data_IF_632558252383
#
_entry.id   IF_632558252383
#
_cell.length_a   1.000
_cell.length_b   1.000
_cell.length_c   1.000
_cell.angle_alpha   90.00
_cell.angle_beta   90.00
_cell.angle_gamma   90.00
#
_symmetry.space_group_name_H-M   'P 1'
#
loop_
_entity.id
_entity.type
_entity.pdbx_description
1 polymer ?
#
# COMPACT_ATOMS: atom_id res chain seq x y z
N UNK A 1 8.44 2.54 -12.30
CA UNK A 1 8.55 2.63 -13.83
C UNK A 1 9.34 1.22 -14.19
N UNK A 2 10.64 0.80 -13.68
CA UNK A 2 10.90 -0.17 -14.13
C UNK A 2 10.03 -2.07 -13.83
N UNK A 3 8.92 -2.02 -12.59
CA UNK A 3 8.31 -2.80 -12.37
C UNK A 3 6.99 -3.02 -13.52
N UNK A 4 7.01 -1.96 -13.72
CA UNK A 4 5.47 -2.01 -14.78
C UNK A 4 5.94 -2.89 -16.00
N UNK A 5 7.16 -2.67 -16.79
CA UNK A 5 7.65 -2.82 -17.77
C UNK A 5 7.82 -4.64 -17.69
N UNK A 6 7.56 -5.20 -16.48
CA UNK A 6 8.08 -6.67 -16.19
C UNK A 6 6.89 -7.35 -15.90
N UNK A 7 5.95 -6.69 -15.45
CA UNK A 7 4.24 -6.85 -15.61
C UNK A 7 3.63 -6.78 -17.36
N UNK A 8 3.92 -5.83 -17.97
CA UNK A 8 3.46 -6.12 -19.73
C UNK A 8 4.27 -6.91 -20.22
N UNK A 9 5.71 -6.85 -19.99
CA UNK A 9 6.50 -7.95 -20.72
C UNK A 9 5.62 -9.45 -20.33
N UNK A 10 5.44 -9.75 -19.33
CA UNK A 10 4.43 -10.71 -18.90
C UNK A 10 3.27 -11.18 -19.49
N UNK A 11 2.79 -9.90 -20.38
CA UNK A 11 0.98 -9.75 -20.79
C UNK A 11 0.53 -9.39 -20.05
N UNK A 12 0.53 -9.03 -18.67
CA UNK A 12 -0.42 -8.15 -18.07
C UNK A 12 -0.33 -6.56 -18.36
N UNK A 13 -1.77 -6.14 -18.05
CA UNK A 13 -1.82 -4.60 -17.58
C UNK A 13 -1.56 -3.99 -16.06
N UNK A 14 -0.56 -2.83 -16.49
CA UNK A 14 0.04 -2.58 -14.86
C UNK A 14 -0.35 -0.62 -15.24
N UNK A 15 -1.09 -0.04 -13.91
CA UNK A 15 -1.71 0.98 -13.73
C UNK A 15 -0.60 1.23 -11.95
N UNK A 16 0.59 2.09 -12.37
CA UNK A 16 1.79 2.47 -11.24
C UNK A 16 0.60 3.54 -10.71
N UNK A 17 0.73 3.66 -9.36
CA UNK A 17 0.08 4.38 -8.54
C UNK A 17 1.07 5.10 -7.28
N UNK A 18 1.46 6.21 -6.98
CA UNK A 18 2.42 6.24 -5.70
C UNK A 18 1.21 7.19 -4.77
N UNK A 19 1.46 5.77 -3.78
CA UNK A 19 0.72 5.92 -2.24
C UNK A 19 1.01 5.57 -1.40
N UNK A 20 1.35 6.41 -0.29
CA UNK A 20 1.22 6.36 1.36
C UNK A 20 -0.33 5.74 1.68
N UNK A 21 -0.08 4.04 2.45
CA UNK A 21 -0.88 3.63 2.71
C UNK A 21 -1.59 4.14 4.00
N UNK A 22 -0.52 5.64 4.86
CA UNK A 22 -1.05 6.54 5.80
C UNK A 22 -1.94 7.49 5.31
N UNK A 23 -1.99 7.55 4.32
CA UNK A 23 -2.75 8.72 3.86
C UNK A 23 -4.25 8.51 3.07
N UNK A 24 -5.01 8.65 3.38
CA UNK A 24 -6.23 8.40 3.14
C UNK A 24 -6.79 8.62 1.84
N UNK A 25 -6.68 9.93 1.58
CA UNK A 25 -6.91 10.79 0.02
C UNK A 25 -6.09 9.72 -1.18
N UNK A 26 -4.94 9.88 -0.66
CA UNK A 26 -3.78 8.34 -1.91
C UNK A 26 -4.53 7.30 -1.52
N UNK A 27 -5.17 6.86 -0.45
CA UNK A 27 -5.40 5.35 -0.81
C UNK A 27 -6.85 5.11 -2.12
N UNK A 28 -7.65 6.35 -1.50
CA UNK A 28 -9.35 6.80 -2.46
C UNK A 28 -9.10 6.90 -3.63
N UNK A 29 -7.94 7.41 -4.22
CA UNK A 29 -7.53 8.01 -5.03
C UNK A 29 -6.91 7.15 -6.20
N UNK A 30 -6.19 6.20 -5.98
CA UNK A 30 -5.33 4.73 -6.13
C UNK A 30 -6.50 3.85 -6.48
N UNK A 31 -7.54 3.73 -5.43
CA UNK A 31 -9.22 2.89 -5.97
C UNK A 31 -9.72 3.46 -6.66
N UNK A 32 -10.20 4.66 -6.86
CA UNK A 32 -10.62 5.39 -8.19
C UNK A 32 -9.69 5.46 -9.64
N UNK A 33 -8.64 5.66 -9.35
CA UNK A 33 -7.85 5.52 -10.82
C UNK A 33 -7.84 3.51 -11.40
N UNK A 34 -8.08 2.89 -10.22
CA UNK A 34 -8.22 1.27 -10.87
C UNK A 34 -9.08 1.27 -11.26
N UNK A 35 -10.13 1.29 -10.54
CA UNK A 35 -11.84 1.17 -10.90
C UNK A 35 -12.43 1.69 -12.13
N UNK A 36 -11.18 3.09 -12.48
CA UNK A 36 -11.44 3.78 -14.06
C UNK A 36 -11.07 2.90 -14.98
N UNK A 37 -9.97 2.42 -14.54
CA UNK A 37 -8.58 2.10 -16.00
C UNK A 37 -9.44 0.62 -15.89
N UNK A 38 -9.48 -0.45 -15.33
CA UNK A 38 -9.67 -1.78 -15.12
C UNK A 38 -11.13 -1.78 -15.11
N UNK A 39 -12.34 -1.23 -14.79
CA UNK A 39 -13.68 -1.68 -14.36
C UNK A 39 -13.86 -1.91 -12.92
N UNK A 40 -12.73 -2.44 -12.44
CA UNK A 40 -13.16 -2.83 -10.31
C UNK A 40 -11.43 -3.30 -9.86
N UNK A 41 -12.13 -3.71 -8.73
CA UNK A 41 -10.91 -4.96 -7.95
C UNK A 41 -11.03 -5.95 -7.86
N UNK A 42 -10.61 -6.72 -8.02
CA UNK A 42 -11.21 -8.31 -7.87
C UNK A 42 -10.07 -8.79 -6.54
N UNK A 43 -9.35 -8.44 -6.26
CA UNK A 43 -7.88 -8.92 -5.24
C UNK A 43 -7.10 -7.42 -4.68
N UNK A 44 -7.43 -7.83 -3.72
CA UNK A 44 -6.42 -6.56 -2.77
C UNK A 44 -5.14 -7.10 -2.06
N UNK A 45 -4.07 -7.20 -2.28
CA UNK A 45 -3.08 -7.51 -1.69
C UNK A 45 -1.97 -6.66 -0.52
N UNK A 46 -2.56 -6.55 0.22
CA UNK A 46 -1.84 -5.70 1.88
C UNK A 46 -0.26 -6.44 2.12
N UNK A 47 0.35 -6.02 1.10
CA UNK A 47 2.03 -6.26 1.38
C UNK A 47 2.42 -4.85 2.12
N UNK A 48 2.20 -3.84 1.87
CA UNK A 48 2.97 -2.70 2.38
C UNK A 48 3.49 -3.07 4.04
N UNK A 49 4.46 -2.59 4.72
CA UNK A 49 4.66 -2.99 5.85
C UNK A 49 6.37 -1.94 6.23
N UNK A 50 6.26 -1.85 7.49
CA UNK A 50 7.23 -1.32 8.50
C UNK A 50 7.90 -2.17 9.26
N UNK A 51 9.10 -2.59 9.95
CA UNK A 51 9.38 -3.19 11.30
C UNK A 51 10.36 -2.55 11.64
N UNK A 52 10.70 -2.79 12.67
CA UNK A 52 11.63 -2.76 13.89
C UNK A 52 11.83 -3.55 14.77
N UNK A 53 12.96 -4.02 14.61
CA UNK A 53 13.39 -5.42 16.08
C UNK A 53 14.05 -4.91 16.90
N UNK A 54 13.93 -4.17 16.98
CA UNK A 54 13.59 -3.08 18.90
C UNK A 54 13.10 -4.33 19.72
N UNK A 55 13.88 -4.56 20.98
CA UNK A 55 12.68 -4.89 21.96
C UNK A 55 11.69 -3.76 22.49
N UNK A 56 11.07 -4.06 23.65
CA UNK A 56 10.19 -3.18 24.14
C UNK A 56 10.54 -2.02 24.65
N UNK A 57 12.06 -2.02 25.80
CA UNK A 57 12.10 -0.85 25.96
C UNK A 57 13.37 0.37 24.85
N UNK A 58 13.46 -0.53 24.19
CA UNK A 58 14.63 0.29 23.37
C UNK A 58 13.61 0.67 21.66
N UNK A 59 11.93 0.28 21.90
CA UNK A 59 11.13 0.90 20.38
C UNK A 59 10.98 2.32 20.70
N UNK A 60 11.66 3.42 20.03
CA UNK A 60 10.93 4.37 19.76
C UNK A 60 9.55 5.00 19.73
N UNK A 61 8.99 5.69 20.27
CA UNK A 61 7.38 5.71 20.29
C UNK A 61 6.83 5.83 18.22
N UNK A 62 8.01 6.66 17.72
CA UNK A 62 8.02 6.91 16.35
C UNK A 62 8.23 5.69 15.11
N UNK A 63 8.88 4.67 15.89
CA UNK A 63 9.08 3.56 15.40
C UNK A 63 7.96 2.56 15.37
N UNK A 64 7.41 2.73 16.65
CA UNK A 64 6.04 1.89 16.79
C UNK A 64 4.59 2.82 16.30
N UNK A 65 4.61 3.83 15.88
CA UNK A 65 3.82 4.49 15.14
C UNK A 65 3.63 4.70 13.59
N UNK A 66 4.71 3.99 13.19
CA UNK A 66 5.23 3.87 11.89
C UNK A 66 4.97 2.58 11.89
N UNK A 67 5.09 1.24 12.36
CA UNK A 67 4.49 0.11 12.42
C UNK A 67 3.00 0.06 11.93
N UNK A 68 2.33 0.39 13.32
CA UNK A 68 1.29 0.30 13.21
C UNK A 68 0.52 1.48 12.56
N UNK A 69 0.66 2.78 11.61
CA UNK A 69 0.34 3.65 10.72
C UNK A 69 0.02 2.51 9.73
N UNK A 70 1.44 1.93 8.67
CA UNK A 70 1.50 0.98 7.74
C UNK A 70 0.79 -0.19 8.22
N UNK A 71 1.38 -0.87 8.92
CA UNK A 71 0.57 -2.76 9.18
C UNK A 71 -0.56 -2.78 9.27
N UNK A 72 -1.23 -1.89 10.51
CA UNK A 72 -2.51 -2.04 10.80
C UNK A 72 -3.56 -1.08 10.70
N UNK A 73 -3.43 0.33 10.36
CA UNK A 73 -3.81 1.03 9.99
C UNK A 73 -4.27 1.19 8.42
N UNK A 74 -3.05 1.13 7.73
CA UNK A 74 -2.91 1.11 6.25
C UNK A 74 -3.52 0.29 5.72
N UNK A 75 -3.68 -1.37 6.34
CA UNK A 75 -4.05 -2.43 5.92
C UNK A 75 -5.48 -2.29 6.04
N UNK A 76 -6.32 -1.48 7.11
CA UNK A 76 -7.60 -1.64 7.77
C UNK A 76 -8.39 -0.40 6.55
N UNK A 77 -7.67 0.40 6.44
CA UNK A 77 -8.03 1.88 5.44
C UNK A 77 -8.57 1.21 3.95
N UNK A 78 -7.86 0.37 3.45
CA UNK A 78 -8.58 -0.22 1.95
C UNK A 78 -9.70 -0.66 2.26
N UNK A 79 -10.27 -0.78 3.30
CA UNK A 79 -11.39 -1.42 3.58
C UNK A 79 -12.96 -0.12 3.77
N UNK A 80 -11.96 0.64 4.26
CA UNK A 80 -13.26 1.88 4.75
C UNK A 80 -13.70 2.80 3.80
#
# INVERSE_FOLDING_TARGET
>A
IAFRFKVEKAGGKCLPCVVDVRDEEQVIKAFEQAAQKFGGIDILINNASAISLTDTPSTPMKRYDLMHSINARGTFLWYV
#
